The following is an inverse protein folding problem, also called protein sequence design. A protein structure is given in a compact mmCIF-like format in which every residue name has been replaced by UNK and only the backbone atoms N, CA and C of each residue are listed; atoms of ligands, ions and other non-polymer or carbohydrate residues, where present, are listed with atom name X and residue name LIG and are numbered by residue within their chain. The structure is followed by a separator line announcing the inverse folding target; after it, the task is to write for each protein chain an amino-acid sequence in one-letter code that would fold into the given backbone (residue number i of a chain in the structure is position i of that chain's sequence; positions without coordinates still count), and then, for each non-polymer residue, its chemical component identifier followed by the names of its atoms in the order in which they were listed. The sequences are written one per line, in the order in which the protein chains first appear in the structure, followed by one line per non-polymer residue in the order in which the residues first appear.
data_IF_479163721362
#
_entry.id   IF_479163721362
#
_cell.length_a   1.000
_cell.length_b   1.000
_cell.length_c   1.000
_cell.angle_alpha   90.00
_cell.angle_beta   90.00
_cell.angle_gamma   90.00
#
_symmetry.space_group_name_H-M   'P 1'
#
loop_
_entity.id
_entity.type
_entity.pdbx_description
1 polymer ?
#
# COMPACT_ATOMS: atom_id res chain seq x y z
N UNK A 1 -10.29 15.95 -2.62
CA UNK A 1 -9.52 15.86 -3.76
C UNK A 1 -9.74 14.53 -4.21
N UNK A 2 -10.26 13.69 -5.37
CA UNK A 2 -10.50 12.84 -5.29
C UNK A 2 -9.38 11.23 -5.83
N UNK A 3 -8.86 10.60 -5.32
CA UNK A 3 -7.80 9.41 -5.07
C UNK A 3 -7.51 8.95 -6.88
N UNK A 4 -8.80 8.78 -7.56
CA UNK A 4 -8.46 8.84 -8.91
C UNK A 4 -7.74 10.18 -9.93
N UNK A 5 -7.90 11.38 -8.99
CA UNK A 5 -7.42 12.56 -9.88
C UNK A 5 -5.75 12.75 -9.58
N UNK A 6 -5.28 11.73 -8.87
CA UNK A 6 -3.68 11.60 -8.62
C UNK A 6 -3.29 10.68 -9.10
N UNK A 7 -2.20 10.79 -10.32
CA UNK A 7 -1.47 10.21 -10.84
C UNK A 7 -0.97 8.72 -10.37
N UNK A 8 -0.69 7.45 -10.91
CA UNK A 8 -0.34 6.23 -9.92
C UNK A 8 1.55 6.97 -9.77
N UNK A 9 1.71 6.47 -8.92
CA UNK A 9 2.91 6.10 -8.09
C UNK A 9 3.57 4.90 -8.26
N UNK A 10 4.42 5.02 -9.82
CA UNK A 10 5.76 3.96 -9.87
C UNK A 10 6.57 3.90 -8.73
N UNK A 11 6.40 2.28 -8.55
CA UNK A 11 7.48 1.99 -7.49
C UNK A 11 8.21 0.79 -8.53
N UNK A 12 9.30 0.75 -8.30
CA UNK A 12 9.76 -0.75 -8.60
C UNK A 12 10.36 -1.52 -7.10
N UNK A 13 9.49 -2.77 -7.33
CA UNK A 13 9.74 -3.70 -6.32
C UNK A 13 9.97 -4.93 -7.07
N UNK A 14 10.57 -6.02 -6.11
CA UNK A 14 10.86 -7.68 -6.25
C UNK A 14 9.74 -8.00 -6.95
N UNK A 15 10.38 -8.80 -7.93
CA UNK A 15 8.80 -9.68 -8.22
C UNK A 15 8.02 -10.82 -7.32
N UNK A 16 9.00 -10.67 -6.32
CA UNK A 16 8.49 -11.65 -4.44
C UNK A 16 7.59 -10.61 -4.20
N UNK A 17 7.57 -9.95 -3.57
CA UNK A 17 7.12 -8.75 -3.21
C UNK A 17 5.90 -8.20 -3.82
N UNK A 18 6.16 -8.36 -4.90
CA UNK A 18 4.73 -7.95 -5.12
C UNK A 18 3.76 -8.77 -5.39
N UNK A 19 4.34 -10.04 -5.21
CA UNK A 19 3.09 -11.21 -5.49
C UNK A 19 2.81 -11.33 -3.81
N UNK A 20 3.52 -11.38 -3.07
CA UNK A 20 2.80 -11.12 -1.27
C UNK A 20 1.96 -10.18 -1.18
N UNK A 21 2.20 -8.57 -1.64
CA UNK A 21 1.08 -7.27 -2.01
C UNK A 21 -0.33 -7.91 -2.30
N UNK A 22 0.06 -8.27 -3.75
CA UNK A 22 -0.82 -8.73 -4.39
C UNK A 22 -2.29 -9.69 -3.27
N UNK A 23 -1.33 -11.39 -3.20
CA UNK A 23 -2.38 -12.15 -2.40
C UNK A 23 -2.54 -11.18 -0.88
N UNK A 24 -2.02 -10.66 -0.62
CA UNK A 24 -2.72 -9.95 0.77
C UNK A 24 -3.59 -9.03 0.42
N UNK A 25 -3.70 -7.86 -0.38
CA UNK A 25 -4.61 -7.35 -1.02
C UNK A 25 -5.46 -7.93 -1.79
N UNK A 26 -6.19 -9.40 -2.02
CA UNK A 26 -6.96 -10.04 -2.57
C UNK A 26 -7.66 -10.21 -0.91
N UNK A 27 -6.57 -10.83 -0.05
CA UNK A 27 -7.40 -11.26 1.49
C UNK A 27 -7.74 -10.11 1.76
N UNK A 28 -7.76 -9.09 1.78
CA UNK A 28 -8.32 -8.21 2.75
C UNK A 28 -9.36 -7.23 1.69
N UNK A 29 -9.71 -8.04 0.46
CA UNK A 29 -10.93 -7.34 -0.39
C UNK A 29 -10.95 -6.22 -1.03
N UNK A 30 -8.96 -5.90 -1.24
CA UNK A 30 -8.92 -4.50 -1.73
C UNK A 30 -7.60 -4.51 -2.70
N UNK A 31 -8.06 -3.63 -3.59
CA UNK A 31 -6.92 -3.20 -4.77
C UNK A 31 -5.65 -2.98 -4.21
N UNK A 32 -4.45 -3.23 -4.84
CA UNK A 32 -3.74 -3.72 -4.79
C UNK A 32 -3.24 -1.79 -4.64
N UNK A 33 -2.92 -0.80 -4.98
CA UNK A 33 -3.09 0.48 -4.59
C UNK A 33 -3.52 0.92 -3.25
N UNK A 34 -4.90 0.56 -2.88
CA UNK A 34 -5.48 0.40 -1.73
C UNK A 34 -4.77 -0.07 -0.13
N UNK A 35 -4.22 -1.26 -0.88
CA UNK A 35 -3.36 -2.05 0.54
C UNK A 35 -2.22 -1.14 0.40
N UNK A 36 -1.52 -1.09 -0.51
CA UNK A 36 -0.15 -0.33 -0.15
C UNK A 36 -0.22 0.75 0.85
N UNK A 37 -1.27 2.05 0.21
CA UNK A 37 -1.77 3.05 1.07
C UNK A 37 -2.06 2.70 2.83
N UNK A 38 -2.40 1.53 2.57
CA UNK A 38 -2.87 1.52 4.03
C UNK A 38 -1.64 0.63 5.07
N UNK A 39 -1.00 0.10 4.15
CA UNK A 39 0.15 -0.06 5.15
C UNK A 39 1.13 0.99 4.89
N UNK A 40 1.64 1.88 4.49
CA UNK A 40 2.14 2.84 4.48
C UNK A 40 1.92 3.66 5.74
N UNK A 41 0.22 3.86 5.64
CA UNK A 41 -0.52 4.69 6.93
C UNK A 41 -0.27 4.00 8.79
N UNK A 42 -0.23 3.15 8.20
CA UNK A 42 0.20 1.86 9.69
C UNK A 42 1.39 2.47 9.70
N UNK A 43 2.36 2.18 8.96
CA UNK A 43 3.97 1.99 9.11
C UNK A 43 4.50 3.51 9.92
N UNK A 44 4.00 4.95 9.41
CA UNK A 44 4.02 6.06 9.39
C UNK A 44 3.25 6.39 10.84
N UNK A 45 1.96 5.80 11.19
CA UNK A 45 1.47 5.88 12.30
C UNK A 45 2.28 5.51 13.54
N UNK A 46 2.58 4.24 13.66
CA UNK A 46 3.08 3.48 14.69
C UNK A 46 4.54 3.92 14.60
N UNK A 47 5.03 4.81 13.47
CA UNK A 47 6.84 5.48 14.13
C UNK A 47 6.32 6.44 14.85
N UNK A 48 5.23 7.02 14.67
CA UNK A 48 4.82 8.46 15.40
C UNK A 48 4.31 8.02 16.82
N UNK A 49 4.27 6.89 17.24
CA UNK A 49 4.34 6.37 18.20
C UNK A 49 4.88 6.13 19.52
N UNK A 50 6.41 5.77 18.68
CA UNK A 50 7.62 5.25 19.21
C UNK A 50 8.55 7.14 19.78
N UNK A 51 8.05 7.82 19.81
CA UNK A 51 8.36 8.97 19.99
C UNK A 51 7.91 9.37 21.51
#
# INVERSE_FOLDING_TARGET
MKTKDIPPFGVRMSAELKGLLAKRAKENDRSMNSEIVQILKKALSDEGKRE
#
